data_IF_310410338419
#
_entry.id   IF_310410338419
#
_cell.length_a   1.000
_cell.length_b   1.000
_cell.length_c   1.000
_cell.angle_alpha   90.00
_cell.angle_beta   90.00
_cell.angle_gamma   90.00
#
_symmetry.space_group_name_H-M   'P 1'
#
loop_
_entity.id
_entity.type
_entity.pdbx_description
1 polymer ?
#
# COMPACT_ATOMS: atom_id res chain seq x y z
N UNK A 1 31.03 0.17 12.80
CA UNK A 1 30.07 0.50 12.13
C UNK A 1 29.34 1.67 12.68
N UNK A 2 29.72 2.78 11.29
CA UNK A 2 29.16 4.63 11.72
C UNK A 2 27.95 4.44 11.11
N UNK A 3 26.76 4.79 11.75
CA UNK A 3 25.47 5.20 10.98
C UNK A 3 25.96 6.88 10.68
N UNK A 4 25.46 6.78 9.65
CA UNK A 4 25.76 8.13 9.14
C UNK A 4 24.01 8.67 8.56
N UNK A 5 23.74 9.75 9.61
CA UNK A 5 22.39 10.30 9.23
C UNK A 5 22.24 11.25 7.86
N UNK A 6 21.60 11.49 6.99
CA UNK A 6 21.35 12.35 6.02
C UNK A 6 20.24 12.93 6.04
N UNK A 7 19.58 14.64 6.21
CA UNK A 7 18.43 14.82 6.16
C UNK A 7 18.40 15.56 4.97
N UNK A 8 17.84 15.18 4.05
CA UNK A 8 16.89 15.29 2.51
C UNK A 8 15.93 15.87 3.47
N UNK A 9 15.08 17.33 2.50
CA UNK A 9 13.54 17.79 3.18
C UNK A 9 12.69 16.75 3.53
N UNK A 10 12.72 16.30 4.71
CA UNK A 10 11.39 15.68 4.99
C UNK A 10 11.53 13.99 5.31
N UNK A 11 13.03 13.59 4.96
CA UNK A 11 13.07 12.58 5.00
C UNK A 11 14.61 12.19 5.54
N UNK A 12 14.35 11.00 6.31
CA UNK A 12 15.75 10.68 7.01
C UNK A 12 15.78 9.37 6.82
N UNK A 13 17.15 8.83 6.20
CA UNK A 13 17.97 7.98 5.39
C UNK A 13 18.28 7.41 6.37
N UNK A 14 18.03 5.88 7.05
CA UNK A 14 19.47 5.26 7.76
C UNK A 14 20.15 4.15 6.45
N UNK A 15 21.44 4.92 6.31
CA UNK A 15 22.07 4.18 5.31
C UNK A 15 23.01 2.94 6.10
N UNK A 16 23.15 1.83 5.96
CA UNK A 16 24.36 1.18 6.49
C UNK A 16 25.05 0.77 5.53
N UNK A 17 26.44 1.61 5.40
CA UNK A 17 27.44 1.78 4.61
C UNK A 17 28.64 0.46 4.78
N UNK A 18 28.71 -0.37 3.41
CA UNK A 18 29.45 -1.41 3.24
C UNK A 18 30.72 -0.61 2.29
N UNK A 19 31.86 -0.13 2.29
CA UNK A 19 32.78 0.64 1.29
C UNK A 19 33.82 -0.73 1.35
N UNK A 20 33.73 -1.15 -0.07
CA UNK A 20 34.88 -1.49 -0.43
C UNK A 20 36.00 -0.42 -1.58
N UNK A 21 36.96 -0.55 -1.32
CA UNK A 21 37.57 -0.06 -2.01
C UNK A 21 38.33 -0.70 -3.09
N UNK A 22 38.30 -0.67 -4.41
CA UNK A 22 38.82 -1.21 -5.41
C UNK A 22 39.93 -0.18 -6.33
N UNK A 23 41.22 -0.15 -6.59
CA UNK A 23 41.79 0.78 -6.78
C UNK A 23 41.83 1.57 -8.26
N UNK A 24 40.53 1.34 -8.81
CA UNK A 24 40.11 1.95 -10.17
C UNK A 24 38.71 2.66 -9.81
N UNK A 25 37.35 2.33 -8.90
CA UNK A 25 36.33 2.08 -8.92
C UNK A 25 35.61 2.32 -7.04
N UNK A 26 35.40 3.55 -6.54
CA UNK A 26 34.63 3.19 -5.58
C UNK A 26 33.48 2.73 -5.97
N UNK A 27 32.66 1.97 -5.52
CA UNK A 27 31.47 1.03 -4.73
C UNK A 27 30.69 1.22 -3.89
N UNK A 28 30.27 2.02 -3.77
CA UNK A 28 29.04 1.97 -2.02
C UNK A 28 27.81 1.12 -2.26
N UNK A 29 27.85 -0.09 -1.66
CA UNK A 29 26.20 -0.90 -1.48
C UNK A 29 25.82 -0.21 -0.49
N UNK A 30 24.31 0.72 -0.90
CA UNK A 30 23.65 1.00 -0.17
C UNK A 30 22.51 0.15 0.26
N UNK A 31 22.42 -0.43 1.87
CA UNK A 31 21.22 -1.04 1.78
C UNK A 31 20.35 -0.24 2.66
N UNK A 32 19.26 0.45 2.40
CA UNK A 32 18.01 0.72 2.75
C UNK A 32 17.10 0.39 3.84
N UNK A 33 17.21 0.35 5.67
CA UNK A 33 16.61 -0.45 6.67
C UNK A 33 14.88 0.15 6.17
N UNK A 34 15.05 1.80 5.54
CA UNK A 34 13.53 2.49 5.56
C UNK A 34 13.91 3.45 5.48
N UNK A 35 12.95 4.57 4.66
CA UNK A 35 12.73 6.15 4.59
C UNK A 35 11.67 6.29 6.15
N UNK A 36 12.08 7.01 6.63
CA UNK A 36 10.95 7.40 7.69
C UNK A 36 10.76 8.84 7.47
N UNK A 37 9.58 9.08 7.10
CA UNK A 37 8.97 10.03 7.23
C UNK A 37 8.78 11.19 7.96
N UNK A 38 9.61 11.92 8.56
CA UNK A 38 9.40 13.37 9.70
C UNK A 38 7.80 13.90 9.21
N UNK A 39 7.35 14.07 10.39
CA UNK A 39 5.87 14.59 10.72
C UNK A 39 6.37 16.31 10.40
N UNK A 40 5.43 17.03 9.70
CA UNK A 40 5.91 18.75 9.11
C UNK A 40 6.31 19.17 10.78
N UNK A 41 5.60 19.01 11.70
CA UNK A 41 6.00 19.45 13.28
C UNK A 41 7.52 19.27 13.85
N UNK A 42 8.02 18.37 13.65
CA UNK A 42 9.71 17.68 13.61
C UNK A 42 10.39 18.28 12.85
N UNK A 43 10.05 18.71 11.32
CA UNK A 43 10.28 19.25 10.71
C UNK A 43 10.91 21.33 11.00
N UNK A 44 9.67 21.76 11.52
CA UNK A 44 9.27 22.76 11.43
C UNK A 44 10.32 23.33 13.15
N UNK A 45 10.14 22.13 14.16
CA UNK A 45 10.74 22.37 15.43
C UNK A 45 12.63 22.38 15.20
N UNK A 46 12.73 21.97 14.15
CA UNK A 46 14.26 21.37 13.71
C UNK A 46 15.09 22.34 12.73
N UNK A 47 14.38 23.51 11.68
CA UNK A 47 14.10 24.11 10.76
C UNK A 47 14.16 25.67 11.32
N UNK A 48 13.47 25.83 12.09
CA UNK A 48 12.92 27.53 12.80
C UNK A 48 11.98 27.88 11.35
N UNK A 49 11.58 27.59 10.49
CA UNK A 49 11.12 27.84 9.11
C UNK A 49 9.33 28.39 9.79
N UNK A 50 9.11 28.80 10.37
CA UNK A 50 7.22 28.96 9.81
C UNK A 50 7.04 29.63 8.56
N UNK A 51 5.83 29.07 7.84
CA UNK A 51 5.59 29.36 6.82
C UNK A 51 5.37 28.98 5.22
N UNK A 52 6.07 27.89 5.10
CA UNK A 52 5.86 27.25 3.76
C UNK A 52 4.27 26.62 3.46
N UNK A 53 3.31 26.63 3.62
CA UNK A 53 2.21 25.94 3.20
C UNK A 53 1.96 25.04 2.23
N UNK A 54 3.31 24.76 0.87
CA UNK A 54 2.66 24.04 0.34
C UNK A 54 3.42 23.30 0.82
N UNK A 55 2.65 21.94 0.75
CA UNK A 55 3.61 20.54 0.83
C UNK A 55 3.94 20.21 -0.20
N UNK A 56 5.04 19.63 -0.47
CA UNK A 56 5.50 19.17 -1.27
C UNK A 56 5.85 18.04 -1.40
N UNK A 57 5.26 16.93 -2.62
CA UNK A 57 5.10 15.42 -2.45
C UNK A 57 6.41 14.80 -3.02
N UNK A 58 6.82 15.75 -3.31
CA UNK A 58 8.32 14.97 -4.30
C UNK A 58 9.38 15.19 -3.78
N UNK A 59 10.47 14.48 -3.27
CA UNK A 59 11.61 14.53 -2.37
C UNK A 59 12.66 14.14 -3.35
N UNK A 60 14.16 14.48 -3.29
CA UNK A 60 15.25 13.39 -3.99
C UNK A 60 16.59 13.14 -2.96
N UNK A 61 16.68 12.38 -3.20
CA UNK A 61 18.21 11.58 -2.47
C UNK A 61 18.88 12.16 -3.17
N UNK A 62 19.88 13.24 -2.62
CA UNK A 62 21.42 13.61 -2.58
C UNK A 62 22.04 12.45 -2.07
N UNK A 63 22.99 12.19 -2.89
CA UNK A 63 24.17 11.53 -2.35
C UNK A 63 25.66 12.45 -2.87
N UNK A 64 26.23 12.08 -1.74
CA UNK A 64 27.42 13.07 -1.42
C UNK A 64 28.43 12.15 -0.79
N UNK A 65 29.60 12.19 -1.68
CA UNK A 65 30.85 11.66 -1.15
C UNK A 65 31.73 13.15 -0.62
N UNK A 66 32.83 12.65 0.32
CA UNK A 66 33.64 14.11 0.77
C UNK A 66 35.33 12.90 0.47
N UNK A 67 36.45 13.21 -0.51
CA UNK A 67 37.36 12.59 -0.95
C UNK A 67 38.55 13.53 -0.39
N UNK A 68 39.21 12.96 0.61
CA UNK A 68 40.40 13.94 1.18
C UNK A 68 41.39 13.97 0.56
N UNK A 69 42.12 14.45 -0.43
CA UNK A 69 43.04 14.44 -1.62
C UNK A 69 44.53 14.19 -0.75
N UNK A 70 45.89 14.07 -1.39
CA UNK A 70 47.10 14.04 -0.61
C UNK A 70 47.33 15.36 0.05
N UNK A 71 46.99 16.53 -0.57
CA UNK A 71 47.48 17.83 -0.20
C UNK A 71 46.48 18.18 0.87
N UNK A 72 45.47 17.84 1.65
CA UNK A 72 44.66 18.00 3.04
C UNK A 72 43.45 18.47 1.96
N UNK A 73 43.28 18.83 1.51
CA UNK A 73 42.08 19.54 0.49
C UNK A 73 40.87 18.27 0.75
N UNK A 74 39.88 18.57 0.64
CA UNK A 74 38.85 18.16 0.80
C UNK A 74 37.96 18.49 -0.95
N UNK A 75 37.88 17.02 -1.66
CA UNK A 75 36.51 16.81 -2.76
C UNK A 75 35.49 16.95 -2.37
N UNK A 76 34.02 17.49 -2.87
CA UNK A 76 32.96 16.78 -2.20
C UNK A 76 32.13 16.88 -3.68
N UNK A 77 31.86 15.77 -3.69
CA UNK A 77 31.02 15.19 -5.50
C UNK A 77 29.49 15.10 -4.49
N UNK A 78 28.49 15.29 -5.57
CA UNK A 78 27.39 15.08 -5.00
C UNK A 78 26.16 14.69 -6.24
N UNK A 79 25.56 13.69 -6.23
CA UNK A 79 24.47 13.82 -7.12
C UNK A 79 23.19 13.58 -6.74
N UNK A 80 22.07 13.89 -7.37
CA UNK A 80 20.73 13.43 -6.88
C UNK A 80 20.11 12.93 -7.37
N UNK A 81 18.99 12.04 -7.06
CA UNK A 81 18.55 11.21 -7.30
C UNK A 81 17.42 11.76 -8.47
N UNK A 82 16.76 11.03 -9.75
CA UNK A 82 15.11 11.53 -9.72
C UNK A 82 14.15 11.91 -8.99
N UNK A 83 13.32 12.27 -8.87
CA UNK A 83 12.26 13.12 -8.12
C UNK A 83 11.79 11.39 -7.38
N UNK A 84 11.34 11.22 -6.59
CA UNK A 84 10.61 10.42 -5.73
C UNK A 84 9.22 10.96 -5.05
N UNK A 85 8.03 10.70 -5.73
CA UNK A 85 6.93 11.05 -5.48
C UNK A 85 6.68 10.39 -3.66
N UNK A 86 6.17 11.21 -2.47
CA UNK A 86 6.02 10.81 -1.51
C UNK A 86 4.51 10.87 -1.33
N UNK A 87 3.97 9.73 -0.78
CA UNK A 87 2.71 9.57 -0.40
C UNK A 87 2.55 8.74 0.63
N UNK A 88 1.24 9.33 1.12
CA UNK A 88 1.09 8.65 2.30
C UNK A 88 0.88 7.29 2.21
N UNK A 89 1.13 6.17 2.98
CA UNK A 89 0.63 4.51 2.87
C UNK A 89 -0.88 4.68 3.00
N UNK A 90 -1.96 4.35 1.76
CA UNK A 90 -2.98 3.87 1.67
C UNK A 90 -3.72 3.44 3.52
N UNK A 91 -4.59 3.89 3.68
CA UNK A 91 -5.42 2.91 4.55
C UNK A 91 -5.50 1.94 4.36
N UNK A 92 -6.24 0.98 4.77
CA UNK A 92 -7.42 -0.67 4.90
C UNK A 92 -8.36 -0.53 3.87
N UNK A 93 -8.49 -0.78 3.51
CA UNK A 93 -9.70 -1.09 2.55
C UNK A 93 -11.01 -1.01 3.53
N UNK A 94 -11.85 -0.11 3.09
CA UNK A 94 -13.26 -0.53 3.89
C UNK A 94 -14.71 -0.53 2.66
N UNK A 95 -15.44 -1.31 3.61
CA UNK A 95 -16.75 -1.03 2.34
C UNK A 95 -17.80 -0.91 3.28
N UNK A 96 -18.57 0.41 2.45
CA UNK A 96 -19.12 1.23 3.17
C UNK A 96 -20.99 0.84 3.17
N UNK A 97 -20.92 0.64 1.76
CA UNK A 97 -22.39 -0.17 1.68
C UNK A 97 -22.66 -0.86 0.11
N UNK A 98 -23.11 -1.77 0.06
CA UNK A 98 -23.36 -2.56 -0.98
C UNK A 98 -24.91 -2.53 -2.01
N UNK A 99 -24.72 -2.71 -3.24
CA UNK A 99 -26.10 -2.63 -3.71
C UNK A 99 -26.88 -4.23 -3.71
N UNK A 100 -26.16 -5.18 -3.45
CA UNK A 100 -27.46 -6.16 -3.51
C UNK A 100 -26.82 -6.86 -2.17
N UNK A 101 -28.12 -8.16 -1.52
CA UNK A 101 -27.77 -8.81 0.34
C UNK A 101 -27.73 -10.06 -0.35
N UNK A 102 -28.37 -10.63 -1.16
CA UNK A 102 -28.50 -12.10 -1.81
C UNK A 102 -28.70 -12.18 -3.09
N UNK A 103 -27.93 -13.29 -4.02
CA UNK A 103 -28.48 -13.54 -4.88
C UNK A 103 -28.18 -15.35 -4.89
N UNK A 104 -29.19 -16.34 -6.22
CA UNK A 104 -29.14 -17.76 -5.87
C UNK A 104 -27.62 -17.95 -6.15
N UNK A 105 -27.61 -19.74 -5.73
CA UNK A 105 -26.01 -19.82 -5.55
C UNK A 105 -25.24 -20.36 -6.86
N UNK A 106 -26.11 -19.84 -8.20
CA UNK A 106 -25.77 -19.53 -9.61
C UNK A 106 -24.71 -18.13 -9.63
N UNK A 107 -24.57 -17.50 -8.63
CA UNK A 107 -23.91 -16.53 -8.22
C UNK A 107 -23.95 -15.14 -9.98
N UNK A 108 -23.03 -15.06 -10.50
CA UNK A 108 -23.24 -14.47 -11.81
C UNK A 108 -23.43 -12.74 -11.71
N UNK A 109 -24.65 -12.51 -10.26
CA UNK A 109 -25.17 -11.11 -10.64
C UNK A 109 -24.13 -9.76 -10.46
N UNK A 110 -24.38 -8.98 -10.49
CA UNK A 110 -23.51 -7.45 -10.57
C UNK A 110 -23.65 -7.07 -9.06
N UNK A 111 -22.60 -6.72 -8.06
CA UNK A 111 -22.70 -6.11 -7.08
C UNK A 111 -21.64 -4.57 -7.32
N UNK A 112 -22.69 -3.89 -6.37
CA UNK A 112 -21.70 -2.69 -6.15
C UNK A 112 -21.39 -2.47 -5.14
N UNK A 113 -20.20 -2.16 -5.06
CA UNK A 113 -19.31 -1.97 -3.01
C UNK A 113 -18.87 -0.34 -3.54
N UNK A 114 -19.80 0.34 -2.26
CA UNK A 114 -18.89 1.71 -2.11
C UNK A 114 -17.95 1.68 -1.08
N UNK A 115 -16.74 2.10 -1.08
CA UNK A 115 -16.08 2.10 -0.14
C UNK A 115 -14.86 3.21 -0.39
N UNK A 116 -14.06 2.66 0.55
CA UNK A 116 -12.77 3.59 0.29
C UNK A 116 -11.30 3.00 0.39
N UNK A 117 -10.41 3.31 -0.41
CA UNK A 117 -9.13 2.73 -0.20
C UNK A 117 -8.73 1.76 -1.12
N UNK A 118 -9.34 1.70 -2.26
CA UNK A 118 -9.64 0.52 -3.14
C UNK A 118 -8.65 0.63 -3.65
N UNK A 119 -7.54 0.00 -3.75
CA UNK A 119 -6.54 0.20 -4.61
C UNK A 119 -5.77 -0.91 -5.61
N UNK A 120 -5.15 -0.73 -6.85
CA UNK A 120 -4.63 -1.72 -7.99
C UNK A 120 -4.11 -3.00 -7.40
N UNK A 121 -5.42 -4.38 -7.61
CA UNK A 121 -4.77 -5.20 -7.13
C UNK A 121 -5.47 -5.61 -6.03
N UNK A 122 -6.75 -4.92 -5.55
CA UNK A 122 -7.74 -5.11 -4.66
C UNK A 122 -8.55 -6.52 -4.81
N UNK A 123 -8.50 -7.52 -3.76
CA UNK A 123 -9.67 -8.84 -4.14
C UNK A 123 -10.53 -8.32 -3.11
N UNK A 124 -12.09 -9.05 -3.90
CA UNK A 124 -13.31 -8.94 -3.14
C UNK A 124 -13.51 -10.54 -2.79
N UNK A 125 -13.32 -10.61 -1.39
CA UNK A 125 -13.53 -12.25 -1.21
C UNK A 125 -14.93 -12.58 -0.82
N UNK A 126 -15.39 -13.61 -0.91
CA UNK A 126 -16.97 -14.00 -0.58
C UNK A 126 -16.11 -15.30 0.61
N UNK A 127 -16.48 -15.54 1.88
CA UNK A 127 -16.22 -16.60 2.63
C UNK A 127 -17.45 -16.99 3.68
N UNK A 128 -17.50 -18.47 4.09
CA UNK A 128 -19.19 -18.62 4.92
C UNK A 128 -18.52 -18.34 6.14
N UNK A 129 -17.56 -18.36 6.35
CA UNK A 129 -17.11 -18.61 7.92
C UNK A 129 -15.92 -18.06 8.07
N UNK A 130 -16.04 -16.56 8.35
CA UNK A 130 -14.49 -15.57 8.22
C UNK A 130 -13.36 -15.65 9.23
N UNK A 131 -13.86 -16.39 10.29
CA UNK A 131 -13.17 -16.86 11.68
C UNK A 131 -12.38 -18.21 11.42
N UNK A 132 -12.96 -18.80 10.01
CA UNK A 132 -11.96 -20.38 10.15
C UNK A 132 -11.54 -19.90 8.27
N UNK A 133 -10.09 -20.18 8.39
CA UNK A 133 -9.31 -20.25 7.08
C UNK A 133 -9.98 -20.79 6.18
N UNK A 134 -9.86 -22.27 6.87
CA UNK A 134 -10.55 -23.47 6.11
C UNK A 134 -11.60 -23.51 5.17
N UNK A 135 -12.56 -22.37 6.22
CA UNK A 135 -14.27 -22.52 5.27
C UNK A 135 -13.81 -21.93 4.04
N UNK A 136 -14.82 -22.18 3.29
CA UNK A 136 -15.13 -21.85 1.71
C UNK A 136 -14.82 -20.87 1.72
N UNK A 137 -14.26 -20.10 0.48
CA UNK A 137 -14.03 -18.77 0.12
C UNK A 137 -13.92 -18.29 -1.25
N UNK A 138 -14.31 -17.96 -2.17
CA UNK A 138 -14.31 -17.34 -3.49
C UNK A 138 -14.12 -16.20 -3.39
N UNK A 139 -13.17 -15.98 -4.52
CA UNK A 139 -12.77 -14.48 -5.01
C UNK A 139 -13.44 -13.69 -6.18
N UNK A 140 -14.23 -12.96 -5.87
CA UNK A 140 -14.78 -12.27 -7.26
C UNK A 140 -14.40 -11.54 -8.11
N UNK A 141 -14.89 -11.36 -9.07
CA UNK A 141 -14.51 -11.34 -10.69
C UNK A 141 -14.59 -9.50 -10.11
N UNK A 142 -13.86 -8.66 -10.60
CA UNK A 142 -13.96 -7.16 -10.26
C UNK A 142 -13.91 -6.43 -12.08
N UNK A 143 -14.84 -5.89 -12.08
CA UNK A 143 -15.05 -4.69 -13.29
C UNK A 143 -13.86 -4.26 -13.45
N UNK A 144 -12.37 -4.21 -14.05
CA UNK A 144 -11.26 -3.24 -14.14
C UNK A 144 -11.95 -2.38 -15.03
N UNK A 145 -12.71 -1.82 -15.62
CA UNK A 145 -12.81 -0.59 -16.60
C UNK A 145 -13.39 0.11 -15.60
N UNK A 146 -13.96 -0.48 -15.44
CA UNK A 146 -14.59 0.33 -14.05
C UNK A 146 -14.06 0.63 -12.54
N UNK A 147 -13.24 0.20 -12.74
CA UNK A 147 -12.11 -0.19 -11.30
C UNK A 147 -11.67 1.51 -11.36
N UNK A 148 -12.30 2.20 -9.24
CA UNK A 148 -12.12 3.05 -8.35
C UNK A 148 -11.94 3.20 -7.04
N UNK A 149 -11.00 3.80 -6.80
CA UNK A 149 -10.51 3.68 -5.35
C UNK A 149 -11.74 3.69 -4.56
N UNK A 150 -12.67 4.64 -4.59
CA UNK A 150 -14.08 4.03 -3.89
C UNK A 150 -15.08 3.36 -4.25
N UNK A 151 -14.81 3.02 -5.30
CA UNK A 151 -16.22 1.53 -6.11
C UNK A 151 -15.76 0.60 -6.40
N UNK A 152 -16.42 -0.52 -6.57
CA UNK A 152 -15.94 -1.88 -6.69
C UNK A 152 -17.57 -2.30 -7.90
N UNK A 153 -17.45 -2.88 -9.03
CA UNK A 153 -18.21 -3.74 -9.89
C UNK A 153 -17.84 -4.44 -9.65
N UNK A 154 -18.23 -5.69 -8.72
CA UNK A 154 -17.92 -7.29 -8.51
C UNK A 154 -19.65 -8.11 -9.30
N UNK A 155 -18.86 -9.75 -9.87
CA UNK A 155 -19.53 -10.48 -9.95
C UNK A 155 -19.42 -11.47 -9.03
N UNK A 156 -20.50 -11.75 -8.08
CA UNK A 156 -21.28 -12.44 -7.63
C UNK A 156 -20.49 -13.88 -8.24
N UNK A 157 -19.51 -14.74 -7.43
CA UNK A 157 -18.96 -15.94 -7.46
C UNK A 157 -20.62 -17.16 -7.01
N UNK A 158 -20.20 -18.18 -7.93
CA UNK A 158 -21.23 -18.98 -7.71
C UNK A 158 -20.71 -19.77 -6.52
N UNK A 159 -21.61 -19.86 -5.55
CA UNK A 159 -21.33 -20.66 -4.57
C UNK A 159 -21.18 -22.42 -4.43
N UNK A 160 -20.00 -23.16 -3.89
CA UNK A 160 -19.46 -24.13 -3.83
C UNK A 160 -20.50 -25.47 -3.71
N UNK A 161 -21.94 -25.22 -3.30
CA UNK A 161 -22.92 -26.36 -3.26
C UNK A 161 -24.16 -25.63 -4.02
N UNK A 162 -24.48 -26.09 -5.19
CA UNK A 162 -25.36 -25.64 -5.97
C UNK A 162 -26.78 -26.42 -5.59
N UNK A 163 -26.95 -27.25 -4.55
CA UNK A 163 -27.72 -27.57 -4.49
C UNK A 163 -28.25 -27.46 -2.90
N UNK A 164 -27.97 -26.33 -1.62
CA UNK A 164 -28.58 -25.71 -1.16
C UNK A 164 -30.10 -26.42 -0.82
N UNK A 165 -30.71 -26.20 0.26
CA UNK A 165 -32.66 -25.90 0.74
C UNK A 165 -33.18 -25.19 1.12
N UNK A 166 -31.63 -24.66 2.05
CA UNK A 166 -32.00 -22.99 2.85
C UNK A 166 -31.03 -21.79 2.77
N UNK A 167 -31.09 -20.81 2.90
CA UNK A 167 -30.40 -19.92 2.08
C UNK A 167 -29.46 -19.50 3.49
N UNK A 168 -28.01 -19.50 2.85
CA UNK A 168 -26.62 -19.49 3.77
C UNK A 168 -26.04 -18.40 3.40
N UNK A 169 -25.79 -17.99 4.79
CA UNK A 169 -24.64 -17.05 5.16
C UNK A 169 -23.62 -16.80 4.98
N UNK A 170 -22.92 -16.06 4.04
CA UNK A 170 -21.17 -15.92 4.14
C UNK A 170 -20.90 -14.50 4.06
N UNK A 171 -19.96 -13.85 4.25
CA UNK A 171 -19.18 -12.35 4.77
C UNK A 171 -18.61 -12.00 3.39
N UNK A 172 -18.62 -10.81 3.09
CA UNK A 172 -17.70 -9.96 2.15
C UNK A 172 -17.00 -9.29 2.75
N UNK A 173 -15.53 -9.68 2.27
CA UNK A 173 -14.06 -8.60 2.44
C UNK A 173 -13.25 -8.32 1.36
N UNK A 174 -12.91 -7.42 1.80
CA UNK A 174 -11.50 -6.48 0.37
C UNK A 174 -10.30 -6.64 1.41
N UNK A 175 -9.59 -7.47 -0.09
CA UNK A 175 -8.02 -7.20 0.37
C UNK A 175 -7.38 -6.27 -0.26
N UNK A 176 -6.49 -5.77 -0.22
CA UNK A 176 -5.25 -4.97 -0.85
C UNK A 176 -3.97 -4.68 -0.07
N UNK A 177 -2.85 -4.37 -0.66
CA UNK A 177 -1.66 -4.15 -0.34
C UNK A 177 -1.43 -3.58 1.21
N UNK A 178 -2.53 -3.07 1.54
CA UNK A 178 -2.63 -1.95 3.00
C UNK A 178 -3.13 -3.09 3.78
N UNK A 179 -3.68 -4.29 3.62
CA UNK A 179 -4.22 -5.33 4.61
C UNK A 179 -5.78 -5.69 4.12
N UNK A 180 -6.41 -6.08 5.08
CA UNK A 180 -8.20 -6.71 5.17
C UNK A 180 -8.86 -5.79 5.75
N UNK A 181 -10.19 -5.42 5.08
CA UNK A 181 -11.03 -4.25 5.71
C UNK A 181 -11.22 -5.09 6.78
N UNK A 182 -11.57 -4.26 7.96
CA UNK A 182 -12.23 -4.65 9.29
C UNK A 182 -13.67 -5.33 9.16
N UNK A 183 -14.19 -4.84 8.30
CA UNK A 183 -15.76 -4.54 8.20
C UNK A 183 -16.02 -5.78 7.32
N UNK A 184 -17.06 -6.87 8.03
CA UNK A 184 -17.58 -8.29 6.82
C UNK A 184 -18.86 -7.46 6.50
N UNK A 185 -19.21 -7.61 5.18
CA UNK A 185 -20.61 -7.35 4.85
C UNK A 185 -20.79 -8.97 4.58
N UNK A 186 -22.03 -8.82 5.41
CA UNK A 186 -22.67 -10.11 5.21
C UNK A 186 -23.48 -10.01 4.04
N UNK A 187 -23.98 -11.19 3.53
CA UNK A 187 -24.34 -11.74 2.27
C UNK A 187 -24.71 -13.09 2.36
N UNK A 188 -25.54 -12.96 0.97
CA UNK A 188 -26.79 -14.84 1.52
C UNK A 188 -26.96 -14.97 0.11
N UNK A 189 -26.44 -16.51 -0.18
CA UNK A 189 -27.00 -17.60 -0.90
C UNK A 189 -28.00 -18.04 -1.09
N UNK A 190 -29.20 -18.36 -2.17
CA UNK A 190 -30.75 -18.48 -1.42
C UNK A 190 -30.58 -19.96 -3.18
N UNK A 191 -31.36 -21.18 -2.19
CA UNK A 191 -31.31 -22.32 -3.25
C UNK A 191 -31.70 -21.38 -4.73
N UNK A 192 -31.39 -22.29 -6.11
CA UNK A 192 -31.79 -21.69 -7.17
C UNK A 192 -33.44 -22.01 -7.24
N UNK A 193 -34.13 -20.94 -7.60
CA UNK A 193 -35.63 -21.47 -7.74
C UNK A 193 -36.07 -22.77 -9.14
#
# INVERSE_FOLDING_TARGET
KRKKNYLVKNIVLFIQQKISVNVFFFRARVDCVGILKLRNADVEARIGIAGSKKKSTRARLVFRVNITRKDGSTLTLQTPSSPILCTQPAGVPEILKKSLHSCSVKGEEEVFLIGKNFLKGTKVIFQENVSDENSWKSEAEIDMELFHQNHLIVKVPPYHDQHITLPVSVGIYVVTNAGRSHDVQPFTYTPDP
#
